data_IF_270589049205
#
_entry.id   IF_270589049205
#
_cell.length_a   1.000
_cell.length_b   1.000
_cell.length_c   1.000
_cell.angle_alpha   90.00
_cell.angle_beta   90.00
_cell.angle_gamma   90.00
#
_symmetry.space_group_name_H-M   'P 1'
#
loop_
_entity.id
_entity.type
_entity.pdbx_description
1 polymer ?
#
# COMPACT_ATOMS: atom_id res chain seq x y z
N UNK A 1 -42.84 20.26 -13.65
CA UNK A 1 -42.36 19.83 -15.15
C UNK A 1 -41.63 18.37 -15.14
N UNK A 2 -42.22 17.26 -14.76
CA UNK A 2 -41.95 15.87 -14.45
C UNK A 2 -41.05 15.38 -15.67
N UNK A 3 -39.73 15.27 -15.58
CA UNK A 3 -38.99 15.29 -16.60
C UNK A 3 -38.31 13.76 -16.24
N UNK A 4 -39.58 12.58 -17.50
CA UNK A 4 -39.67 11.46 -17.49
C UNK A 4 -38.80 11.10 -18.77
N UNK A 5 -37.42 11.12 -18.68
CA UNK A 5 -36.77 10.47 -19.59
C UNK A 5 -36.55 9.12 -19.51
N UNK A 6 -37.26 8.37 -20.82
CA UNK A 6 -37.10 7.40 -21.04
C UNK A 6 -36.31 6.73 -20.60
N UNK A 7 -36.97 5.57 -19.94
CA UNK A 7 -35.98 4.04 -19.94
C UNK A 7 -35.89 3.36 -20.90
N UNK A 8 -35.79 3.78 -22.07
CA UNK A 8 -35.56 3.06 -23.21
C UNK A 8 -33.91 2.99 -23.15
N UNK A 9 -33.69 1.42 -22.88
CA UNK A 9 -31.78 0.67 -23.14
C UNK A 9 -31.76 0.00 -21.81
N UNK A 10 -32.51 0.09 -20.67
CA UNK A 10 -32.38 -0.30 -19.08
C UNK A 10 -32.72 -2.19 -19.78
N UNK A 11 -32.32 -3.44 -19.09
CA UNK A 11 -32.56 -4.70 -19.33
C UNK A 11 -33.56 -4.86 -18.30
N UNK A 12 -34.51 -5.53 -19.28
CA UNK A 12 -35.88 -5.95 -18.39
C UNK A 12 -35.62 -6.52 -17.29
N UNK A 13 -34.55 -7.36 -16.98
CA UNK A 13 -34.31 -8.20 -15.69
C UNK A 13 -33.87 -6.94 -14.88
N UNK A 14 -33.44 -5.77 -15.07
CA UNK A 14 -32.75 -5.27 -14.04
C UNK A 14 -33.85 -4.59 -13.48
N UNK A 15 -35.49 -3.89 -14.12
CA UNK A 15 -36.06 -3.85 -13.48
C UNK A 15 -37.29 -4.93 -12.99
N UNK A 16 -37.54 -5.87 -13.05
CA UNK A 16 -37.45 -6.91 -12.66
C UNK A 16 -37.17 -6.65 -11.01
N UNK A 17 -35.77 -6.83 -11.22
CA UNK A 17 -34.90 -7.13 -9.61
C UNK A 17 -35.20 -5.78 -8.83
N UNK A 18 -35.37 -4.50 -9.37
CA UNK A 18 -35.55 -3.30 -9.19
C UNK A 18 -36.93 -3.69 -8.17
N UNK A 19 -37.79 -4.04 -8.59
CA UNK A 19 -39.34 -4.58 -7.97
C UNK A 19 -39.24 -5.26 -6.92
N UNK A 20 -38.35 -6.35 -6.52
CA UNK A 20 -37.66 -7.42 -6.08
C UNK A 20 -37.48 -6.07 -4.58
N UNK A 21 -36.44 -5.98 -5.20
CA UNK A 21 -36.23 -4.86 -3.87
C UNK A 21 -36.97 -3.95 -3.30
N UNK A 22 -38.16 -3.52 -4.07
CA UNK A 22 -38.96 -2.48 -3.86
C UNK A 22 -40.26 -3.31 -2.99
N UNK A 23 -39.96 -4.59 -2.81
CA UNK A 23 -40.74 -5.86 -2.60
C UNK A 23 -40.24 -6.08 -1.24
N UNK A 24 -38.84 -5.60 -0.91
CA UNK A 24 -38.54 -6.09 0.31
C UNK A 24 -37.81 -7.82 -0.03
N UNK A 25 -38.33 -8.40 -1.26
CA UNK A 25 -37.57 -10.06 -1.27
C UNK A 25 -36.12 -9.68 -1.88
N UNK A 26 -35.60 -8.86 -2.71
CA UNK A 26 -34.05 -8.65 -2.86
C UNK A 26 -33.38 -7.04 -1.84
N UNK A 27 -31.81 -7.92 -1.58
CA UNK A 27 -31.52 -6.76 -1.01
C UNK A 27 -30.50 -5.72 -1.73
N UNK A 28 -30.25 -4.37 -1.15
CA UNK A 28 -30.21 -3.13 -2.04
C UNK A 28 -28.59 -3.59 -2.64
N UNK A 29 -27.69 -4.50 -2.12
CA UNK A 29 -26.47 -5.31 -2.69
C UNK A 29 -26.29 -6.03 -3.69
N UNK A 30 -27.39 -7.07 -3.58
CA UNK A 30 -27.62 -7.88 -4.31
C UNK A 30 -28.00 -7.26 -5.80
N UNK A 31 -29.16 -6.86 -5.41
CA UNK A 31 -29.58 -5.76 -6.80
C UNK A 31 -28.55 -4.88 -7.72
N UNK A 32 -27.75 -4.65 -6.82
CA UNK A 32 -26.45 -3.37 -7.52
C UNK A 32 -25.77 -4.52 -8.02
N UNK A 33 -25.55 -5.54 -7.70
CA UNK A 33 -24.42 -6.69 -8.39
C UNK A 33 -25.13 -7.45 -9.05
N UNK A 34 -26.65 -7.40 -9.49
CA UNK A 34 -27.30 -8.02 -10.73
C UNK A 34 -27.59 -7.01 -11.80
N UNK A 35 -28.13 -5.66 -11.29
CA UNK A 35 -27.95 -4.66 -12.54
C UNK A 35 -26.80 -4.25 -12.83
N UNK A 36 -25.84 -4.17 -12.20
CA UNK A 36 -24.17 -3.97 -12.90
C UNK A 36 -23.94 -5.17 -13.20
N UNK A 37 -24.10 -6.52 -13.51
CA UNK A 37 -23.90 -7.51 -14.31
C UNK A 37 -24.93 -7.52 -15.37
N UNK A 38 -25.94 -6.61 -15.87
CA UNK A 38 -27.11 -6.49 -17.01
C UNK A 38 -26.09 -5.37 -17.34
N UNK A 39 -25.19 -4.61 -17.17
CA UNK A 39 -25.04 -3.67 -17.73
C UNK A 39 -25.67 -2.47 -17.24
N UNK A 40 -26.65 -1.55 -16.20
CA UNK A 40 -27.04 -1.24 -15.88
C UNK A 40 -26.16 -0.25 -15.08
N UNK A 41 -25.25 1.11 -15.29
CA UNK A 41 -24.44 1.78 -14.23
C UNK A 41 -25.38 2.32 -13.19
N UNK A 42 -24.21 2.36 -11.98
CA UNK A 42 -24.55 2.60 -10.84
C UNK A 42 -25.70 3.53 -10.54
N UNK A 43 -25.78 4.31 -11.72
CA UNK A 43 -26.38 5.85 -11.18
C UNK A 43 -27.84 5.36 -11.59
N UNK A 44 -27.76 4.79 -12.46
CA UNK A 44 -29.15 4.29 -13.93
C UNK A 44 -29.87 3.34 -12.07
N UNK A 45 -29.21 2.55 -11.81
CA UNK A 45 -29.33 1.06 -10.65
C UNK A 45 -29.92 2.04 -9.47
N UNK A 46 -29.49 2.74 -9.07
CA UNK A 46 -29.64 3.85 -7.77
C UNK A 46 -31.44 4.16 -8.19
N UNK A 47 -31.62 5.12 -9.35
CA UNK A 47 -32.61 5.69 -9.83
C UNK A 47 -33.67 4.78 -9.77
N UNK A 48 -33.85 3.48 -10.40
CA UNK A 48 -33.92 2.14 -10.68
C UNK A 48 -35.29 2.13 -8.87
N UNK A 49 -34.52 2.16 -7.99
CA UNK A 49 -35.15 1.42 -6.88
C UNK A 49 -35.46 2.92 -6.16
N UNK A 50 -35.49 3.98 -6.66
CA UNK A 50 -36.24 5.72 -5.90
C UNK A 50 -34.84 5.96 -4.88
N UNK A 51 -33.80 5.78 -4.98
CA UNK A 51 -32.55 6.18 -4.51
C UNK A 51 -31.47 7.14 -5.25
N UNK A 52 -31.61 8.17 -4.48
CA UNK A 52 -30.13 9.19 -4.94
C UNK A 52 -28.99 8.26 -4.98
N UNK A 53 -28.30 8.00 -6.11
CA UNK A 53 -26.95 8.03 -6.31
C UNK A 53 -26.38 8.97 -5.80
N UNK A 54 -25.20 7.96 -5.30
CA UNK A 54 -23.87 8.57 -4.76
C UNK A 54 -23.49 9.89 -5.04
N UNK A 55 -23.04 10.70 -4.84
CA UNK A 55 -23.09 11.76 -5.10
C UNK A 55 -21.86 11.32 -6.13
N UNK A 56 -21.22 11.57 -7.54
CA UNK A 56 -19.76 11.43 -8.03
C UNK A 56 -19.36 12.43 -7.72
N UNK A 57 -17.99 11.69 -7.47
CA UNK A 57 -16.83 12.47 -6.78
C UNK A 57 -17.15 13.86 -6.31
N UNK A 58 -17.17 15.31 -5.52
CA UNK A 58 -17.35 16.26 -5.85
C UNK A 58 -15.68 17.01 -5.62
N UNK A 59 -15.34 17.33 -6.80
CA UNK A 59 -13.63 17.71 -6.98
C UNK A 59 -13.22 17.95 -5.68
N UNK A 60 -12.39 16.96 -5.60
CA UNK A 60 -10.98 17.13 -4.56
C UNK A 60 -11.01 18.70 -3.86
N UNK A 61 -11.47 18.98 -2.89
CA UNK A 61 -10.48 19.85 -1.90
C UNK A 61 -9.48 20.13 -1.53
N UNK A 62 -8.50 21.33 -2.18
CA UNK A 62 -6.81 21.00 -1.12
C UNK A 62 -7.21 20.91 -0.10
N UNK A 63 -6.53 20.62 0.84
CA UNK A 63 -6.69 21.12 2.57
C UNK A 63 -7.37 20.32 3.02
N UNK A 64 -7.64 21.07 4.65
CA UNK A 64 -8.42 20.07 5.54
C UNK A 64 -7.99 19.29 6.72
N UNK A 65 -8.51 18.71 7.43
CA UNK A 65 -7.99 17.94 8.23
C UNK A 65 -8.91 16.09 8.05
N UNK A 66 -8.17 15.43 7.94
CA UNK A 66 -8.48 13.63 8.11
C UNK A 66 -8.51 13.36 9.68
N UNK A 67 -9.44 12.91 10.16
CA UNK A 67 -9.35 12.37 11.37
C UNK A 67 -9.35 10.49 11.63
N UNK A 68 -8.44 10.24 11.52
CA UNK A 68 -8.43 8.57 11.15
C UNK A 68 -8.80 7.71 12.38
N UNK A 69 -9.67 7.03 13.31
CA UNK A 69 -9.83 6.17 14.01
C UNK A 69 -8.85 5.25 14.15
N UNK A 70 -7.90 5.07 14.63
CA UNK A 70 -7.27 3.27 14.97
C UNK A 70 -7.01 2.84 16.31
N UNK A 71 -6.82 1.78 16.36
CA UNK A 71 -6.13 1.20 17.59
C UNK A 71 -4.93 1.94 17.88
N UNK A 72 -4.26 2.72 18.43
CA UNK A 72 -2.54 2.61 18.99
C UNK A 72 -2.47 2.35 20.16
N UNK A 73 -1.06 1.52 19.95
CA UNK A 73 -0.34 0.72 20.92
C UNK A 73 0.80 1.89 21.11
N UNK A 74 1.66 1.69 22.48
CA UNK A 74 2.78 2.21 22.24
C UNK A 74 3.97 2.24 21.22
N UNK A 75 4.34 2.70 20.69
CA UNK A 75 5.60 2.97 20.04
C UNK A 75 6.57 1.86 20.38
N UNK A 76 6.90 0.68 19.49
CA UNK A 76 8.42 0.41 19.99
C UNK A 76 9.22 0.68 18.74
N UNK A 77 10.38 -0.17 18.71
CA UNK A 77 11.25 -0.57 17.59
C UNK A 77 10.66 -1.30 16.29
N UNK A 78 10.87 -0.58 15.35
CA UNK A 78 9.78 -0.57 13.71
C UNK A 78 10.08 -2.30 13.70
N UNK A 79 11.66 -2.92 14.26
CA UNK A 79 11.69 -4.36 14.09
C UNK A 79 10.53 -5.21 14.59
N UNK A 80 9.97 -4.58 15.69
CA UNK A 80 9.20 -5.33 16.52
C UNK A 80 7.37 -4.92 15.99
N UNK A 81 7.47 -4.38 15.02
CA UNK A 81 6.21 -3.98 14.97
C UNK A 81 5.25 -5.59 14.78
N UNK A 82 4.36 -5.32 15.51
CA UNK A 82 3.20 -6.63 15.51
C UNK A 82 1.77 -6.44 15.23
N UNK A 83 1.06 -5.32 14.95
CA UNK A 83 0.00 -5.08 14.58
C UNK A 83 -0.28 -4.00 13.28
N UNK A 84 -1.09 -4.35 12.83
CA UNK A 84 -1.37 -4.17 11.23
C UNK A 84 -1.31 -2.47 11.23
N UNK A 85 -2.32 -1.48 12.55
CA UNK A 85 -2.30 -0.04 12.20
C UNK A 85 -0.90 0.91 12.72
N UNK A 86 0.39 -0.02 13.19
CA UNK A 86 1.59 1.23 13.21
C UNK A 86 2.28 0.90 11.88
N UNK A 87 2.20 0.41 10.67
CA UNK A 87 2.02 0.61 9.28
C UNK A 87 1.96 1.97 8.75
N UNK A 88 0.89 2.22 9.67
CA UNK A 88 -0.38 3.62 9.02
C UNK A 88 -0.01 4.82 10.10
N UNK A 89 0.94 4.54 10.76
CA UNK A 89 1.89 5.22 11.96
C UNK A 89 3.22 5.73 11.43
N UNK A 90 3.72 4.77 10.89
CA UNK A 90 4.96 4.91 10.44
C UNK A 90 5.25 5.30 9.02
N UNK A 91 4.07 4.68 8.24
CA UNK A 91 3.85 5.75 6.90
C UNK A 91 3.65 7.88 7.26
N UNK A 92 3.76 7.66 7.86
CA UNK A 92 3.35 9.09 8.34
C UNK A 92 4.74 9.90 8.15
N UNK A 93 5.79 9.15 8.64
CA UNK A 93 6.98 10.22 9.11
C UNK A 93 8.39 9.14 8.69
N UNK A 94 8.07 7.72 8.31
CA UNK A 94 9.17 6.60 7.91
C UNK A 94 9.25 6.85 6.41
N UNK A 95 10.01 7.11 5.82
CA UNK A 95 10.26 6.87 4.49
C UNK A 95 10.93 5.71 3.98
N UNK A 96 10.26 4.72 2.88
CA UNK A 96 10.88 3.77 2.26
C UNK A 96 12.30 3.66 1.18
N UNK A 97 12.94 2.88 1.12
CA UNK A 97 13.90 2.41 -0.18
C UNK A 97 13.00 2.33 -1.20
N UNK A 98 11.78 1.86 -1.05
CA UNK A 98 11.00 1.60 -2.42
C UNK A 98 9.93 1.78 -2.00
N UNK A 99 8.63 1.94 -2.57
CA UNK A 99 7.66 2.28 -2.79
C UNK A 99 6.76 1.07 -3.60
N UNK A 100 5.88 0.02 -2.79
CA UNK A 100 4.96 -0.33 -2.99
C UNK A 100 3.65 -0.04 -3.63
N UNK A 101 3.57 0.23 -4.68
CA UNK A 101 2.26 0.92 -5.34
C UNK A 101 0.77 -0.10 -5.63
N UNK A 102 -0.25 0.44 -5.40
CA UNK A 102 -1.46 0.04 -5.19
C UNK A 102 -2.35 -0.54 -6.55
N UNK A 103 -1.43 -0.83 -7.66
CA UNK A 103 -1.38 -1.28 -8.98
C UNK A 103 -0.35 -2.61 -9.26
N UNK A 104 0.72 -2.71 -8.00
CA UNK A 104 1.51 -3.65 -8.00
C UNK A 104 2.68 -3.43 -8.21
N UNK A 105 3.17 -2.15 -8.59
CA UNK A 105 4.71 -1.91 -9.62
C UNK A 105 4.99 -1.16 -8.52
N UNK A 106 6.56 -1.19 -8.58
CA UNK A 106 7.90 -0.30 -7.43
C UNK A 106 7.72 1.04 -7.84
N UNK A 107 8.18 1.85 -6.88
CA UNK A 107 8.65 2.86 -7.18
C UNK A 107 10.03 3.33 -6.28
N UNK A 108 10.69 4.13 -6.77
CA UNK A 108 12.27 4.22 -5.98
C UNK A 108 11.49 5.54 -5.12
N UNK A 109 11.91 5.71 -4.06
CA UNK A 109 11.95 6.84 -2.82
C UNK A 109 13.36 6.49 -2.70
N UNK A 110 14.01 6.55 -1.31
CA UNK A 110 15.16 6.75 -1.03
C UNK A 110 16.12 5.91 -1.92
N UNK A 111 15.74 5.22 -2.69
CA UNK A 111 16.80 4.48 -3.66
C UNK A 111 16.32 5.12 -5.33
N UNK A 112 17.21 5.58 -6.24
CA UNK A 112 17.11 5.72 -7.01
C UNK A 112 16.66 4.67 -8.45
N UNK A 113 17.55 3.90 -8.50
CA UNK A 113 17.13 2.96 -8.99
C UNK A 113 18.28 1.73 -7.93
N UNK A 114 16.99 0.48 -8.75
CA UNK A 114 18.25 -0.95 -8.35
C UNK A 114 17.92 -2.07 -9.77
N UNK A 115 18.73 -2.65 -8.97
CA UNK A 115 18.91 -3.95 -10.56
C UNK A 115 19.40 -5.42 -9.83
N UNK A 116 18.85 -6.25 -9.80
CA UNK A 116 19.61 -7.58 -9.99
C UNK A 116 20.02 -8.46 -11.19
N UNK A 117 21.12 -9.40 -10.79
CA UNK A 117 21.68 -10.19 -11.70
C UNK A 117 20.74 -11.15 -12.17
N UNK A 118 21.06 -11.44 -13.21
CA UNK A 118 20.13 -12.82 -14.01
C UNK A 118 19.37 -13.86 -13.02
N UNK A 119 19.96 -14.36 -11.94
CA UNK A 119 19.81 -15.50 -11.02
C UNK A 119 19.26 -14.95 -9.82
N UNK A 120 19.39 -13.75 -9.84
CA UNK A 120 18.74 -12.41 -8.36
C UNK A 120 18.87 -12.59 -7.18
N UNK A 121 20.72 -12.99 -7.49
CA UNK A 121 21.75 -13.79 -6.35
C UNK A 121 22.28 -12.24 -5.66
N UNK A 122 22.31 -11.03 -6.83
CA UNK A 122 23.39 -10.24 -6.14
C UNK A 122 22.20 -9.03 -6.81
N UNK A 123 21.93 -8.24 -5.82
CA UNK A 123 21.17 -6.34 -6.20
C UNK A 123 22.15 -5.60 -6.05
N UNK A 124 22.22 -4.50 -6.73
CA UNK A 124 22.78 -3.47 -7.15
C UNK A 124 22.20 -2.16 -6.48
N UNK A 125 21.95 -1.12 -5.61
CA UNK A 125 20.89 -0.07 -4.71
C UNK A 125 21.57 0.78 -5.02
N UNK A 126 21.11 1.72 -6.01
CA UNK A 126 21.44 3.11 -6.16
C UNK A 126 20.83 4.21 -5.22
N UNK A 127 21.54 4.85 -4.15
CA UNK A 127 20.85 5.28 -2.85
C UNK A 127 20.53 6.98 -3.52
N UNK A 128 19.63 7.43 -3.67
CA UNK A 128 19.10 9.03 -3.89
C UNK A 128 20.24 9.98 -3.37
N UNK A 129 20.93 10.72 -4.12
CA UNK A 129 21.25 11.76 -3.85
C UNK A 129 20.62 13.18 -3.22
N UNK A 130 21.45 13.85 -1.86
CA UNK A 130 21.03 14.85 -1.78
C UNK A 130 19.61 14.76 -0.58
N UNK A 131 19.27 13.45 -0.41
CA UNK A 131 18.29 13.39 0.49
C UNK A 131 19.14 13.73 2.36
N UNK A 132 18.33 14.18 3.14
CA UNK A 132 18.84 14.59 4.59
C UNK A 132 18.29 14.40 5.07
N UNK A 133 18.65 13.50 6.23
CA UNK A 133 17.90 13.44 7.57
C UNK A 133 17.57 14.29 8.49
N UNK A 134 16.24 14.90 9.80
CA UNK A 134 15.89 15.38 10.16
C UNK A 134 16.81 15.84 11.16
N UNK A 135 17.82 15.74 11.01
CA UNK A 135 18.62 17.03 11.54
C UNK A 135 19.92 17.30 11.09
N UNK A 136 20.06 17.39 9.64
CA UNK A 136 20.79 17.94 8.07
C UNK A 136 21.98 17.09 8.10
N UNK A 137 21.98 16.01 8.72
CA UNK A 137 22.96 15.04 7.91
C UNK A 137 22.61 14.62 6.59
N UNK A 138 23.44 14.18 5.63
CA UNK A 138 23.58 13.56 4.44
C UNK A 138 23.03 12.10 4.79
N UNK A 139 21.96 11.88 4.21
CA UNK A 139 21.22 10.31 3.77
C UNK A 139 22.45 9.73 3.11
N UNK A 140 22.65 8.69 3.30
CA UNK A 140 24.25 7.78 2.06
C UNK A 140 23.71 6.20 2.11
N UNK A 141 24.53 5.77 1.11
CA UNK A 141 24.72 4.20 1.14
C UNK A 141 24.94 3.46 2.61
N UNK A 142 26.14 4.36 3.97
CA UNK A 142 26.07 3.69 4.96
C UNK A 142 25.26 3.42 5.49
N UNK A 143 23.68 4.62 5.70
CA UNK A 143 22.67 4.38 6.38
C UNK A 143 21.68 2.62 5.43
N UNK A 144 21.86 2.65 4.66
CA UNK A 144 21.23 1.71 3.97
C UNK A 144 21.92 0.56 4.27
N UNK A 145 23.10 0.30 4.28
CA UNK A 145 23.96 -1.06 4.70
C UNK A 145 24.01 -0.74 6.68
N UNK A 146 23.68 -0.39 7.40
CA UNK A 146 23.23 -0.36 8.60
C UNK A 146 22.02 -0.62 8.80
N UNK A 147 21.01 -0.24 8.11
CA UNK A 147 19.82 -0.35 8.38
C UNK A 147 19.80 -2.36 7.95
N UNK A 148 20.02 -2.58 6.81
CA UNK A 148 20.65 -3.83 6.39
C UNK A 148 20.76 -4.86 7.98
N UNK A 149 22.02 -4.44 8.28
CA UNK A 149 22.39 -5.17 9.36
C UNK A 149 21.59 -4.87 10.58
N UNK A 150 20.43 -4.09 11.04
CA UNK A 150 19.58 -4.42 12.06
C UNK A 150 18.71 -4.46 11.76
N UNK A 151 18.17 -5.18 9.98
CA UNK A 151 17.02 -6.13 9.94
C UNK A 151 17.74 -7.06 9.92
N UNK A 152 18.86 -7.98 9.97
CA UNK A 152 19.32 -9.63 10.10
C UNK A 152 19.47 -9.77 11.76
N UNK A 153 19.41 -8.49 12.39
CA UNK A 153 19.34 -9.11 13.91
C UNK A 153 18.32 -9.36 14.67
N UNK A 154 18.58 -10.58 15.13
CA UNK A 154 17.85 -11.98 15.34
C UNK A 154 18.23 -11.71 17.08
N UNK A 155 18.78 -11.09 17.49
CA UNK A 155 18.59 -10.77 18.87
C UNK A 155 17.90 -9.93 19.21
N UNK A 156 17.03 -9.11 18.73
CA UNK A 156 16.40 -8.69 19.02
C UNK A 156 15.03 -8.65 19.14
N UNK A 157 14.46 -9.33 20.68
CA UNK A 157 13.23 -9.92 21.03
C UNK A 157 12.25 -9.76 20.42
N UNK A 158 10.95 -10.26 19.73
CA UNK A 158 9.82 -10.12 18.98
C UNK A 158 10.35 -9.38 17.56
N UNK A 159 11.39 -9.46 17.20
CA UNK A 159 11.68 -9.24 15.75
C UNK A 159 10.86 -10.22 14.95
N UNK A 160 10.37 -9.17 13.80
CA UNK A 160 9.46 -9.73 13.03
C UNK A 160 10.27 -9.38 11.29
N UNK A 161 11.17 -8.92 11.85
CA UNK A 161 11.91 -8.34 10.00
C UNK A 161 13.31 -9.46 9.91
N UNK A 162 13.87 -9.95 10.84
CA UNK A 162 15.09 -11.07 11.01
C UNK A 162 14.66 -12.14 9.85
N UNK A 163 13.59 -12.57 10.09
CA UNK A 163 13.54 -13.91 9.12
C UNK A 163 12.71 -13.32 7.95
N UNK A 164 12.68 -12.38 7.27
CA UNK A 164 12.64 -12.03 5.94
C UNK A 164 13.86 -11.94 4.86
N UNK A 165 14.94 -11.68 5.93
CA UNK A 165 16.31 -11.77 5.37
C UNK A 165 17.24 -12.66 5.30
N UNK A 166 16.85 -14.21 5.44
CA UNK A 166 17.69 -15.22 5.75
C UNK A 166 18.35 -15.09 4.64
N UNK A 167 18.57 -14.73 3.26
CA UNK A 167 19.50 -14.85 2.33
C UNK A 167 20.99 -14.22 2.52
N UNK A 168 20.59 -12.73 3.29
CA UNK A 168 21.54 -12.25 4.03
C UNK A 168 22.15 -12.37 5.20
N UNK A 169 22.11 -13.53 5.93
CA UNK A 169 22.29 -13.94 6.90
C UNK A 169 23.04 -14.71 7.47
N UNK A 170 24.11 -15.16 8.24
CA UNK A 170 24.66 -16.17 8.82
C UNK A 170 24.11 -17.45 8.53
N UNK A 171 24.79 -18.50 8.95
CA UNK A 171 23.79 -19.70 8.56
C UNK A 171 23.29 -20.76 9.76
N UNK A 172 23.65 -19.69 10.91
CA UNK A 172 22.92 -19.46 12.17
C UNK A 172 21.44 -19.03 12.24
N UNK A 173 21.36 -17.98 10.98
CA UNK A 173 20.36 -16.68 11.50
C UNK A 173 19.96 -15.57 12.15
N UNK A 174 21.40 -15.74 12.90
CA UNK A 174 21.30 -14.70 13.74
C UNK A 174 21.36 -13.21 13.20
N UNK A 175 22.09 -13.31 12.58
CA UNK A 175 23.27 -11.97 12.52
C UNK A 175 23.09 -11.56 10.56
N UNK A 176 23.90 -10.18 10.37
CA UNK A 176 23.91 -10.54 8.56
C UNK A 176 25.48 -11.18 8.53
N UNK A 177 25.60 -11.90 7.15
CA UNK A 177 26.52 -13.13 6.86
C UNK A 177 27.63 -11.64 6.18
N UNK A 178 28.86 -11.80 6.85
CA UNK A 178 29.87 -11.34 6.38
C UNK A 178 29.76 -11.28 4.84
N UNK A 179 30.39 -9.53 4.43
CA UNK A 179 30.43 -9.52 2.64
C UNK A 179 28.78 -9.33 2.24
N UNK A 180 27.58 -10.05 3.01
CA UNK A 180 26.39 -9.50 1.98
C UNK A 180 25.91 -8.48 2.05
N UNK A 181 26.51 -7.28 2.44
CA UNK A 181 25.94 -5.99 2.40
C UNK A 181 27.42 -5.36 1.92
N UNK A 182 27.90 -4.76 1.08
CA UNK A 182 28.91 -3.86 0.77
C UNK A 182 28.44 -2.70 0.14
N UNK A 183 28.88 -1.33 0.78
CA UNK A 183 28.99 -0.41 0.64
C UNK A 183 30.10 0.14 -0.19
N UNK A 184 29.57 0.12 -1.72
CA UNK A 184 30.28 0.12 -3.00
C UNK A 184 31.16 1.85 -3.26
N UNK A 185 30.73 2.99 -3.14
CA UNK A 185 30.62 4.14 -2.76
C UNK A 185 29.81 4.74 -2.04
N UNK A 186 29.85 6.13 -1.85
CA UNK A 186 28.67 6.87 -0.97
C UNK A 186 27.30 6.58 -1.53
N UNK A 187 26.79 6.09 -2.72
CA UNK A 187 25.75 5.98 -3.49
C UNK A 187 25.58 4.71 -3.85
N UNK A 188 26.04 3.60 -3.43
CA UNK A 188 25.81 2.21 -4.19
C UNK A 188 25.98 1.75 -2.86
N UNK A 189 24.87 0.75 -2.68
CA UNK A 189 25.25 -0.49 -2.24
C UNK A 189 24.76 -1.66 -2.90
N UNK A 190 25.64 -2.92 -2.71
CA UNK A 190 25.51 -4.07 -3.13
C UNK A 190 25.02 -5.12 -1.72
N UNK A 191 24.00 -6.07 -2.38
CA UNK A 191 23.80 -7.16 -1.30
C UNK A 191 23.43 -8.76 -2.89
N UNK A 192 24.53 -9.64 -1.62
CA UNK A 192 24.56 -10.83 -2.37
C UNK A 192 24.56 -12.43 -1.63
#
# INVERSE_FOLDING_TARGET
MKLFRSLSGIHPAAQMHAEEVRAGKLSRREFLSRATALGVSSVAAYNLIGLAAPAMAQEAKVGGILRCAMEVKAMKDPRTADWPHISNVYRGWLEYLIQYNPDGSFEGRLLESWEANADATEYTLKVRQGVKWNNGDDFTAEDVARQFARWCDASVEGSATASRFLGLMDAEGKALREGAVTVVDASTVKLT
#
